data_IF_375741152300
#
_entry.id   IF_375741152300
#
_cell.length_a   1.000
_cell.length_b   1.000
_cell.length_c   1.000
_cell.angle_alpha   90.00
_cell.angle_beta   90.00
_cell.angle_gamma   90.00
#
_symmetry.space_group_name_H-M   'P 1'
#
loop_
_entity.id
_entity.type
_entity.pdbx_description
1 polymer ?
#
# COMPACT_ATOMS: atom_id res chain seq x y z
N UNK A 1 1.88 -8.36 7.23
CA UNK A 1 1.98 -7.27 7.00
C UNK A 1 0.34 -7.21 7.57
N UNK A 2 -0.30 -6.49 7.86
CA UNK A 2 -1.40 -6.45 8.76
C UNK A 2 -2.57 -5.79 7.64
N UNK A 3 -3.83 -6.45 7.48
CA UNK A 3 -4.59 -6.11 6.89
C UNK A 3 -5.83 -5.31 7.52
N UNK A 4 -5.78 -3.79 6.97
CA UNK A 4 -6.93 -3.25 7.32
C UNK A 4 -8.52 -3.57 6.83
N UNK A 5 -9.61 -3.93 7.66
CA UNK A 5 -10.71 -4.22 7.65
C UNK A 5 -11.61 -3.49 7.25
N UNK A 6 -11.54 -2.35 7.73
CA UNK A 6 -12.63 -1.01 7.63
C UNK A 6 -12.18 -0.14 6.97
N UNK A 7 -13.30 1.05 6.90
CA UNK A 7 -12.43 2.67 6.68
C UNK A 7 -12.51 3.30 7.94
N UNK A 8 -13.02 2.75 9.25
CA UNK A 8 -12.06 3.29 10.39
C UNK A 8 -11.37 2.94 10.80
N UNK A 9 -10.28 1.66 10.57
CA UNK A 9 -9.42 1.41 11.41
C UNK A 9 -8.65 1.75 9.99
N UNK A 10 -8.47 1.87 8.82
CA UNK A 10 -7.74 2.36 7.38
C UNK A 10 -7.54 4.14 8.33
N UNK A 11 -8.72 5.08 8.14
CA UNK A 11 -8.46 6.30 8.69
C UNK A 11 -7.59 6.34 10.48
N UNK A 12 -7.81 5.47 11.07
CA UNK A 12 -7.20 5.83 12.09
C UNK A 12 -5.44 5.50 11.73
N UNK A 13 -5.01 4.51 11.33
CA UNK A 13 -3.64 4.13 10.70
C UNK A 13 -2.97 5.04 9.81
N UNK A 14 -3.81 5.64 8.59
CA UNK A 14 -3.43 6.51 7.94
C UNK A 14 -2.60 7.95 8.55
N UNK A 15 -3.06 8.67 9.52
CA UNK A 15 -2.92 9.15 10.82
C UNK A 15 -1.58 9.27 11.42
N UNK A 16 -0.85 8.20 11.48
CA UNK A 16 -0.05 7.61 12.11
C UNK A 16 1.15 8.49 11.15
N UNK A 17 3.08 8.07 11.83
CA UNK A 17 4.05 9.29 11.15
C UNK A 17 4.59 8.88 9.55
N UNK A 18 4.45 7.42 9.67
CA UNK A 18 4.69 7.09 8.27
C UNK A 18 3.94 6.04 7.95
N UNK A 19 3.48 5.50 6.85
CA UNK A 19 2.58 4.33 6.89
C UNK A 19 2.84 4.15 5.08
N UNK A 20 2.78 2.80 4.55
CA UNK A 20 3.37 2.31 3.59
C UNK A 20 1.35 1.57 3.66
N UNK A 21 0.65 1.93 2.61
CA UNK A 21 -0.38 1.34 2.46
C UNK A 21 -0.46 0.37 1.04
N UNK A 22 -0.68 -0.82 0.80
CA UNK A 22 -0.75 -1.69 -0.13
C UNK A 22 -2.02 -2.01 -0.54
N UNK A 23 -2.57 -1.72 -1.05
CA UNK A 23 -3.87 -1.70 -2.10
C UNK A 23 -3.79 -2.91 -3.16
N UNK A 24 -4.49 -3.91 -3.01
CA UNK A 24 -4.33 -4.87 -3.54
C UNK A 24 -6.10 -5.98 -3.85
N UNK A 25 -6.10 -6.55 -4.89
CA UNK A 25 -7.66 -7.65 -5.03
C UNK A 25 -6.70 -8.81 -5.00
N UNK A 26 -6.95 -9.79 -4.38
CA UNK A 26 -7.02 -11.26 -4.18
C UNK A 26 -6.82 -12.01 -5.65
N UNK A 27 -7.66 -11.56 -6.41
CA UNK A 27 -7.41 -12.33 -8.04
C UNK A 27 -6.74 -12.07 -9.19
N UNK A 28 -5.97 -10.96 -8.87
CA UNK A 28 -4.50 -10.73 -9.21
C UNK A 28 -3.32 -10.82 -9.05
N UNK A 29 -2.64 -11.40 -10.06
CA UNK A 29 -1.38 -11.85 -9.60
C UNK A 29 -0.10 -10.85 -9.74
N UNK A 30 -0.21 -9.67 -10.25
CA UNK A 30 0.40 -8.85 -10.67
C UNK A 30 0.48 -8.00 -8.88
N UNK A 31 -0.73 -8.56 -8.27
CA UNK A 31 -1.00 -7.37 -7.25
C UNK A 31 -0.01 -7.97 -6.03
N UNK A 32 -0.46 -9.60 -6.16
CA UNK A 32 -0.27 -10.62 -5.10
C UNK A 32 1.48 -10.78 -5.16
N UNK A 33 1.75 -10.79 -6.65
CA UNK A 33 3.91 -10.47 -6.59
C UNK A 33 4.24 -9.96 -5.75
N UNK A 34 3.92 -8.13 -5.70
CA UNK A 34 4.29 -7.38 -5.30
C UNK A 34 3.23 -6.93 -3.41
N UNK A 35 2.97 -7.91 -3.23
CA UNK A 35 2.94 -8.32 -1.68
C UNK A 35 3.69 -9.00 -1.02
N UNK A 36 4.47 -10.35 -1.87
CA UNK A 36 5.55 -11.14 -1.56
C UNK A 36 6.20 -9.93 -1.26
N UNK A 37 7.17 -9.24 -2.03
CA UNK A 37 8.29 -8.00 -2.45
C UNK A 37 7.98 -7.68 -0.92
N UNK A 38 7.15 -6.70 -0.60
CA UNK A 38 6.96 -5.98 0.76
C UNK A 38 7.27 -6.94 1.46
N UNK A 39 6.67 -8.28 1.63
CA UNK A 39 6.55 -8.85 3.06
C UNK A 39 8.71 -9.74 2.85
N UNK A 40 8.91 -10.00 1.75
CA UNK A 40 10.14 -10.37 2.04
C UNK A 40 11.13 -8.95 2.68
N UNK A 41 10.89 -7.89 2.01
CA UNK A 41 11.63 -6.45 2.13
C UNK A 41 11.35 -5.94 3.83
N UNK A 42 10.48 -6.10 4.42
CA UNK A 42 9.74 -5.74 5.79
C UNK A 42 11.55 -5.13 6.41
N UNK A 43 12.16 -5.87 6.62
CA UNK A 43 13.41 -5.51 7.10
C UNK A 43 13.99 -4.25 6.60
N UNK A 44 14.02 -4.15 5.61
CA UNK A 44 14.61 -3.04 4.70
C UNK A 44 13.60 -2.02 4.46
N UNK A 45 12.27 -1.89 5.26
CA UNK A 45 11.20 -1.13 5.10
C UNK A 45 10.69 -0.69 6.34
N UNK A 46 11.69 -0.72 7.36
CA UNK A 46 11.43 -0.95 9.03
C UNK A 46 11.00 0.39 9.20
N UNK A 47 11.23 1.83 8.27
CA UNK A 47 10.95 2.59 9.07
C UNK A 47 9.30 3.41 8.48
N UNK A 48 8.56 2.08 7.82
CA UNK A 48 7.03 2.51 7.58
C UNK A 48 6.42 1.69 8.41
N UNK A 49 5.50 2.01 9.05
CA UNK A 49 4.23 0.85 9.33
C UNK A 49 3.66 0.12 7.83
N UNK A 50 3.58 -0.71 7.83
CA UNK A 50 3.08 -1.38 6.72
C UNK A 50 1.76 -2.13 7.10
N UNK A 51 1.08 -1.87 5.94
CA UNK A 51 -0.55 -2.15 5.63
C UNK A 51 -1.28 -2.61 4.67
N UNK A 52 -2.20 -3.07 4.55
CA UNK A 52 -2.65 -3.77 3.22
C UNK A 52 -4.56 -4.09 3.45
N UNK A 53 -4.42 -3.04 1.95
CA UNK A 53 -6.41 -3.45 2.01
C UNK A 53 -6.39 -3.55 0.39
N UNK A 54 -7.24 -4.74 1.01
CA UNK A 54 -7.80 -5.42 -0.03
C UNK A 54 -9.28 -4.53 -0.49
N UNK A 55 -9.19 -4.59 -1.83
CA UNK A 55 -10.06 -3.23 -2.24
C UNK A 55 -11.07 -4.06 -2.44
N UNK A 56 -11.95 -4.92 -2.86
CA UNK A 56 -12.84 -5.78 -3.04
C UNK A 56 -13.61 -5.94 -1.67
N UNK A 57 -13.22 -5.60 -0.37
CA UNK A 57 -13.61 -5.37 0.60
C UNK A 57 -13.80 -4.32 1.56
N UNK A 58 -13.35 -3.21 0.94
CA UNK A 58 -13.18 -1.97 1.17
C UNK A 58 -13.42 -1.00 -0.38
N UNK A 59 -14.19 -1.67 -1.06
CA UNK A 59 -14.49 -1.12 -2.02
C UNK A 59 -14.84 0.55 -2.18
N UNK A 60 -14.94 1.29 -1.43
CA UNK A 60 -14.81 2.77 -1.15
C UNK A 60 -13.53 3.46 -1.34
N UNK A 61 -12.50 2.33 -1.20
CA UNK A 61 -11.27 3.46 -0.83
C UNK A 61 -10.59 3.58 -2.40
N UNK A 62 -11.67 2.50 -3.74
CA UNK A 62 -11.55 2.72 -4.89
C UNK A 62 -11.88 3.83 -5.42
N UNK A 63 -13.05 4.57 -5.02
CA UNK A 63 -13.63 5.88 -5.57
C UNK A 63 -13.17 6.99 -5.06
N UNK A 64 -12.57 7.00 -3.44
CA UNK A 64 -11.87 7.97 -2.71
C UNK A 64 -10.73 8.40 -3.17
N UNK A 65 -10.18 7.50 -3.72
CA UNK A 65 -8.30 7.55 -3.74
C UNK A 65 -8.48 7.70 -5.39
N UNK A 66 -9.43 7.29 -6.29
CA UNK A 66 -9.53 7.33 -7.42
C UNK A 66 -8.56 6.26 -7.96
N UNK A 67 -8.52 4.84 -7.56
CA UNK A 67 -7.71 3.95 -7.73
C UNK A 67 -7.84 3.50 -8.99
N UNK A 68 -7.21 3.01 -9.87
CA UNK A 68 -7.47 2.74 -11.29
C UNK A 68 -6.84 0.94 -11.65
N UNK A 69 -5.87 1.29 -11.44
CA UNK A 69 -4.46 0.20 -11.57
C UNK A 69 -4.29 -0.14 -10.02
N UNK A 70 -3.66 -1.84 -10.63
CA UNK A 70 -3.23 -2.57 -9.22
C UNK A 70 -2.22 -3.44 -9.72
N UNK A 71 -1.47 -3.44 -8.76
CA UNK A 71 -1.33 -3.06 -7.02
C UNK A 71 -1.10 -1.12 -7.40
N UNK A 72 -1.38 -1.19 -6.17
CA UNK A 72 -0.66 1.00 -5.69
C UNK A 72 -0.38 0.83 -4.33
N UNK A 73 0.47 1.51 -4.06
CA UNK A 73 1.77 1.57 -2.85
C UNK A 73 1.06 2.94 -2.39
N UNK A 74 0.93 3.47 -1.51
CA UNK A 74 0.87 5.07 -1.19
C UNK A 74 1.44 5.13 0.16
N UNK A 75 2.27 6.15 -0.15
CA UNK A 75 2.87 6.61 1.65
C UNK A 75 2.18 7.59 2.33
N UNK A 76 1.56 7.32 3.28
CA UNK A 76 0.80 8.15 4.43
C UNK A 76 1.90 8.70 5.38
N UNK A 77 1.85 10.52 5.49
CA UNK A 77 2.69 10.70 6.11
C UNK A 77 1.67 11.71 7.46
N UNK A 78 1.19 11.28 8.58
CA UNK A 78 0.28 12.32 9.20
C UNK A 78 -0.95 12.08 8.28
N UNK A 79 -1.51 11.35 7.42
CA UNK A 79 -2.38 11.40 7.11
C UNK A 79 -2.62 11.94 5.22
N UNK A 80 -1.39 12.44 5.21
CA UNK A 80 -1.33 13.21 4.06
C UNK A 80 -0.25 12.10 2.93
N UNK A 81 -1.12 12.38 1.91
CA UNK A 81 0.19 10.99 0.52
C UNK A 81 0.81 11.84 0.34
N UNK A 82 2.68 11.44 0.31
CA UNK A 82 3.63 11.51 0.26
C UNK A 82 4.13 10.86 -0.84
N UNK A 83 3.51 9.85 -1.31
CA UNK A 83 4.33 9.28 -2.64
C UNK A 83 2.73 8.36 -3.31
N UNK A 84 3.26 7.82 -4.47
CA UNK A 84 2.14 7.34 -5.45
C UNK A 84 2.70 6.55 -6.12
N UNK A 85 2.84 5.08 -5.74
CA UNK A 85 3.77 4.13 -6.61
C UNK A 85 2.81 3.17 -7.19
N UNK A 86 2.80 3.49 -8.57
CA UNK A 86 1.68 2.50 -9.32
C UNK A 86 2.81 1.45 -10.09
N UNK A 87 1.97 0.28 -10.25
CA UNK A 87 2.52 -0.78 -11.10
C UNK A 87 3.99 -1.06 -11.62
N UNK A 88 4.97 -1.21 -9.86
CA UNK A 88 5.65 -1.72 -10.06
C UNK A 88 5.71 -3.57 -9.95
N UNK A 89 7.20 -3.69 -10.15
CA UNK A 89 6.60 -5.80 -10.54
C UNK A 89 8.03 -5.86 -9.97
N UNK A 90 8.88 -5.04 -9.69
CA UNK A 90 10.24 -5.65 -8.95
C UNK A 90 11.06 -4.77 -7.88
N UNK A 91 11.38 -5.50 -6.87
CA UNK A 91 11.77 -4.75 -5.96
C UNK A 91 13.11 -3.60 -5.86
N UNK A 92 13.34 -3.61 -7.14
CA UNK A 92 14.57 -2.57 -7.40
C UNK A 92 13.60 -1.66 -7.99
N UNK A 93 12.11 -1.60 -8.87
CA UNK A 93 11.49 -0.85 -8.98
C UNK A 93 10.77 -0.06 -7.44
N UNK A 94 10.40 -0.56 -6.90
CA UNK A 94 10.37 -0.36 -5.53
C UNK A 94 11.26 0.47 -4.47
N UNK A 95 11.76 0.33 -4.55
CA UNK A 95 13.34 1.12 -3.89
C UNK A 95 13.62 2.33 -4.50
N UNK A 96 13.79 2.45 -5.69
CA UNK A 96 14.12 3.12 -6.72
C UNK A 96 12.63 4.34 -6.53
N UNK A 97 11.82 4.15 -6.49
CA UNK A 97 10.55 5.14 -6.14
C UNK A 97 10.00 5.48 -4.67
N UNK A 98 11.14 4.79 -3.95
CA UNK A 98 10.79 4.98 -2.48
C UNK A 98 11.76 6.06 -2.07
N UNK A 99 12.77 6.26 -2.63
CA UNK A 99 13.99 6.68 -2.59
C UNK A 99 14.19 8.03 -3.54
N UNK A 100 13.05 8.40 -3.99
CA UNK A 100 13.26 9.49 -4.73
C UNK A 100 13.20 11.10 -4.53
#
# INVERSE_FOLDING_TARGET
MQEIKNIREFDEIIAHDKVLVYFYVPWNNSSLSVGEILEEEKDNLSEYEMVKVNLDRILSLTRIYHITTVPDIKIFERGKITKDILGIKTKNELFKELNK
#
